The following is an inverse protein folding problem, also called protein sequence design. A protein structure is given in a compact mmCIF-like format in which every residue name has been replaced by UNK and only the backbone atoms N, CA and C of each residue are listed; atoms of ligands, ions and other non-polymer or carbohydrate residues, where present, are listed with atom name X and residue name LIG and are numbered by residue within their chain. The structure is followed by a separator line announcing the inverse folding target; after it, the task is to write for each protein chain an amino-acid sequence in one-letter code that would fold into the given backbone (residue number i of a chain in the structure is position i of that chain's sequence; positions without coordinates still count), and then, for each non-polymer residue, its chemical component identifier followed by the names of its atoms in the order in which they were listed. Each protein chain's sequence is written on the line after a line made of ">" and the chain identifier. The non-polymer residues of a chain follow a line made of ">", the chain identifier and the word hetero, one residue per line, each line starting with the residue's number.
data_IF_096885430749
#
_entry.id   IF_096885430749
#
_cell.length_a   1.000
_cell.length_b   1.000
_cell.length_c   1.000
_cell.angle_alpha   90.00
_cell.angle_beta   90.00
_cell.angle_gamma   90.00
#
_symmetry.space_group_name_H-M   'P 1'
#
loop_
_entity.id
_entity.type
_entity.pdbx_description
1 polymer ?
#
# COMPACT_ATOMS: atom_id res chain seq x y z
N UNK A 1 1.52 -12.48 15.93
CA UNK A 1 1.91 -12.83 14.43
C UNK A 1 0.63 -12.13 14.14
N UNK A 2 1.50 -11.37 12.61
CA UNK A 2 0.67 -10.42 11.58
C UNK A 2 0.59 -11.41 10.48
N UNK A 3 -0.88 -11.55 9.95
CA UNK A 3 -1.29 -12.30 8.29
C UNK A 3 -0.82 -11.61 7.55
N UNK A 4 -0.53 -12.69 6.25
CA UNK A 4 0.23 -11.73 5.49
C UNK A 4 -0.93 -11.47 4.51
N UNK A 5 -0.59 -10.56 3.90
CA UNK A 5 -1.44 -9.63 2.49
C UNK A 5 -1.84 -10.88 1.34
N UNK A 6 -3.04 -11.80 1.22
CA UNK A 6 -3.17 -12.92 0.05
C UNK A 6 -3.54 -12.35 -1.06
N UNK A 7 -3.72 -11.04 -1.32
CA UNK A 7 -4.46 -10.47 -2.58
C UNK A 7 -5.94 -10.67 -2.61
N UNK A 8 -6.03 -11.24 -4.33
CA UNK A 8 -7.45 -11.66 -4.64
C UNK A 8 -7.43 -12.93 -4.36
N UNK A 9 -7.76 -13.43 -3.08
CA UNK A 9 -8.22 -15.11 -3.63
C UNK A 9 -9.17 -15.94 -3.97
N UNK A 10 -9.09 -16.75 -4.86
CA UNK A 10 -10.13 -17.83 -5.43
C UNK A 10 -10.46 -18.87 -4.70
N UNK A 11 -11.17 -19.61 -4.92
CA UNK A 11 -11.29 -20.59 -4.50
C UNK A 11 -10.01 -21.68 -4.64
N UNK A 12 -8.95 -22.27 -3.39
CA UNK A 12 -9.52 -22.14 -2.03
C UNK A 12 -8.68 -21.02 -1.54
N UNK A 13 -9.55 -20.69 -0.42
CA UNK A 13 -9.15 -19.35 0.38
C UNK A 13 -7.71 -19.36 1.35
N UNK A 14 -6.63 -18.96 0.92
CA UNK A 14 -5.30 -19.11 1.83
C UNK A 14 -5.66 -17.82 2.90
N UNK A 15 -4.76 -18.76 4.29
CA UNK A 15 -4.92 -18.22 5.31
C UNK A 15 -4.12 -17.19 5.13
N UNK A 16 -5.09 -15.47 5.40
CA UNK A 16 -4.66 -14.19 5.31
C UNK A 16 -5.25 -13.05 5.03
N UNK A 17 -4.70 -11.80 4.97
CA UNK A 17 -5.63 -10.89 4.81
C UNK A 17 -6.06 -10.72 3.37
N UNK A 18 -7.47 -10.88 2.86
CA UNK A 18 -8.01 -10.81 1.19
C UNK A 18 -7.35 -9.01 0.75
N UNK A 19 -6.38 -8.91 0.90
CA UNK A 19 -5.83 -7.54 0.44
C UNK A 19 -4.86 -7.43 -0.61
N UNK A 20 -4.36 -7.04 -1.71
CA UNK A 20 -3.62 -6.78 -2.82
C UNK A 20 -2.71 -5.71 -1.79
N UNK A 21 -1.59 -6.01 -1.60
CA UNK A 21 -0.17 -5.61 -1.44
C UNK A 21 -0.05 -4.14 -2.29
N UNK A 22 -0.45 -3.50 -3.56
CA UNK A 22 -0.51 -2.38 -4.21
C UNK A 22 -1.42 -1.64 -3.50
N UNK A 23 -2.60 -2.37 -3.51
CA UNK A 23 -3.67 -1.13 -2.69
C UNK A 23 -3.92 -0.85 -1.34
N UNK A 24 -2.51 -1.60 -0.71
CA UNK A 24 -1.87 -1.50 1.32
C UNK A 24 -0.74 -0.51 0.80
N UNK A 25 -0.08 -0.34 0.26
CA UNK A 25 0.73 0.99 -0.03
C UNK A 25 0.46 1.95 -0.84
N UNK A 26 -0.37 1.84 -2.01
CA UNK A 26 -1.29 3.24 -1.86
C UNK A 26 -2.36 3.66 -0.79
N UNK A 27 -3.01 2.88 0.14
CA UNK A 27 -3.26 3.60 1.10
C UNK A 27 -2.38 4.45 2.23
N UNK A 28 -0.99 3.52 2.43
CA UNK A 28 0.25 4.38 3.13
C UNK A 28 0.29 5.34 2.24
N UNK A 29 0.34 5.73 1.47
CA UNK A 29 1.10 6.74 0.47
C UNK A 29 0.16 7.69 0.58
N UNK A 30 -1.32 7.81 0.22
CA UNK A 30 -2.39 8.65 1.13
C UNK A 30 -2.44 9.22 1.93
N UNK A 31 -2.34 8.42 2.87
CA UNK A 31 -2.83 8.87 4.57
C UNK A 31 -1.27 9.45 4.93
N UNK A 32 -0.07 8.73 4.45
CA UNK A 32 1.03 9.47 4.61
C UNK A 32 1.05 11.06 3.88
N UNK A 33 0.44 11.54 2.88
CA UNK A 33 0.09 12.74 2.36
C UNK A 33 -0.49 13.63 3.08
N UNK A 34 -1.94 13.33 3.47
CA UNK A 34 -2.64 13.51 4.39
C UNK A 34 -2.06 14.07 5.63
N UNK A 35 -0.95 13.82 6.24
CA UNK A 35 -0.27 14.20 7.28
C UNK A 35 0.21 15.73 7.23
N UNK A 36 0.61 16.33 8.23
CA UNK A 36 0.64 17.67 8.60
C UNK A 36 2.35 17.48 8.22
N UNK A 37 3.23 18.51 7.55
CA UNK A 37 4.36 18.53 7.36
C UNK A 37 5.29 18.00 8.29
N UNK A 38 5.14 18.42 9.16
CA UNK A 38 6.01 18.42 10.69
C UNK A 38 5.72 17.40 11.38
N UNK A 39 4.59 16.23 10.78
CA UNK A 39 4.72 15.17 11.36
C UNK A 39 5.23 14.08 11.15
N UNK A 40 5.82 13.02 12.20
CA UNK A 40 6.47 11.50 11.56
C UNK A 40 5.56 10.80 10.68
N UNK A 41 6.27 10.40 9.76
CA UNK A 41 5.36 9.64 8.09
C UNK A 41 4.98 10.76 7.13
N UNK A 42 4.91 11.91 8.14
CA UNK A 42 4.58 12.58 6.12
C UNK A 42 4.85 12.29 5.28
N UNK A 43 4.58 12.39 4.13
CA UNK A 43 4.42 12.06 2.83
C UNK A 43 4.33 13.49 1.58
N UNK A 44 5.62 14.18 1.15
CA UNK A 44 5.33 15.16 0.58
C UNK A 44 4.62 14.81 -0.78
N UNK A 45 3.65 15.84 -1.16
CA UNK A 45 2.84 15.70 -2.13
C UNK A 45 3.33 16.01 -3.64
N UNK A 46 4.38 16.40 -3.77
CA UNK A 46 5.28 16.22 -4.78
C UNK A 46 5.80 15.25 -5.32
N UNK A 47 6.23 13.78 -4.20
CA UNK A 47 7.02 13.46 -4.53
C UNK A 47 5.58 12.25 -5.79
N UNK A 48 6.18 11.46 -6.45
CA UNK A 48 5.51 10.58 -7.46
C UNK A 48 5.07 8.81 -6.43
N UNK A 49 4.49 9.00 -6.62
CA UNK A 49 2.76 8.24 -6.40
C UNK A 49 4.38 6.77 -5.54
N UNK A 50 3.90 6.02 -4.70
CA UNK A 50 4.63 5.29 -4.07
C UNK A 50 4.91 3.98 -4.81
N UNK A 51 4.02 3.41 -5.73
CA UNK A 51 4.12 2.24 -6.55
C UNK A 51 5.52 2.70 -7.43
N UNK A 52 5.45 4.16 -8.19
CA UNK A 52 6.09 4.39 -9.01
C UNK A 52 7.73 4.44 -8.46
N UNK A 53 7.61 5.25 -7.34
CA UNK A 53 9.14 5.33 -6.37
C UNK A 53 9.27 3.90 -6.04
N UNK A 54 8.94 3.10 -6.14
CA UNK A 54 9.39 1.71 -5.85
C UNK A 54 9.55 0.62 -6.79
N UNK A 55 8.99 1.05 -7.87
CA UNK A 55 9.12 0.34 -9.16
C UNK A 55 8.00 -0.39 -9.52
N UNK A 56 6.68 -0.48 -9.05
CA UNK A 56 5.92 -1.57 -9.16
C UNK A 56 5.16 -0.99 -9.64
N UNK A 57 4.39 -2.37 -10.62
CA UNK A 57 3.53 -1.87 -11.91
C UNK A 57 1.99 -1.80 -11.32
N UNK A 58 1.41 -0.79 -11.10
CA UNK A 58 -0.12 -0.78 -10.48
C UNK A 58 -0.90 -1.89 -11.43
N UNK A 59 -0.60 -2.46 -12.42
CA UNK A 59 -1.25 -3.27 -13.33
C UNK A 59 -0.90 -4.55 -13.41
N UNK A 60 -0.13 -5.48 -12.41
CA UNK A 60 0.39 -6.40 -12.28
C UNK A 60 -0.38 -7.61 -11.03
#
# INVERSE_FOLDING_TARGET
>A
QLFPLVGNPREPMPVGLPFQLQDYLDLVDWSGRCLREDKRGAIDKQLPPILERLQIDPRH
#
